data_IF_226501680763
#
_entry.id   IF_226501680763
#
_cell.length_a   1.000
_cell.length_b   1.000
_cell.length_c   1.000
_cell.angle_alpha   90.00
_cell.angle_beta   90.00
_cell.angle_gamma   90.00
#
_symmetry.space_group_name_H-M   'P 1'
#
loop_
_entity.id
_entity.type
_entity.pdbx_description
1 polymer ?
#
# COMPACT_ATOMS: atom_id res chain seq x y z
N UNK A 1 -0.66 -4.78 12.99
CA UNK A 1 0.58 -5.40 12.59
C UNK A 1 0.81 -4.62 11.41
N UNK A 2 1.19 -3.63 10.99
CA UNK A 2 1.75 -2.98 9.17
C UNK A 2 3.02 -4.12 8.83
N UNK A 3 2.58 -4.69 7.41
CA UNK A 3 3.43 -4.84 6.95
C UNK A 3 3.92 -4.04 5.50
N UNK A 4 5.43 -3.69 5.51
CA UNK A 4 5.45 -2.73 4.07
C UNK A 4 6.46 -3.73 3.26
N UNK A 5 6.05 -4.50 2.30
CA UNK A 5 6.48 -5.89 1.32
C UNK A 5 6.69 -4.83 0.21
N UNK A 6 6.70 -5.88 -0.55
CA UNK A 6 6.18 -5.93 -2.04
C UNK A 6 4.41 -5.15 -2.06
N UNK A 7 3.60 -5.77 -1.32
CA UNK A 7 2.75 -5.49 -1.21
C UNK A 7 2.58 -5.14 0.03
N UNK A 8 1.63 -3.93 0.84
CA UNK A 8 1.61 -4.16 2.19
C UNK A 8 0.49 -4.46 2.95
N UNK A 9 0.61 -4.63 4.03
CA UNK A 9 -0.80 -5.48 4.75
C UNK A 9 -0.94 -4.82 5.87
N UNK A 10 -2.23 -4.26 6.66
CA UNK A 10 -2.57 -3.92 7.76
C UNK A 10 -3.11 -5.18 8.44
N UNK A 11 -2.77 -5.96 9.45
CA UNK A 11 -3.68 -6.50 10.42
C UNK A 11 -3.81 -6.45 11.40
N UNK A 12 -5.15 -6.55 11.66
CA UNK A 12 -5.90 -5.82 13.34
C UNK A 12 -6.69 -7.43 13.85
N UNK A 13 -6.50 -7.97 14.89
CA UNK A 13 -7.25 -8.77 15.58
C UNK A 13 -8.01 -8.33 16.46
N UNK A 14 -9.30 -8.75 16.13
CA UNK A 14 -10.63 -8.40 17.14
C UNK A 14 -11.27 -10.30 17.84
N UNK A 15 -11.86 -9.32 18.59
CA UNK A 15 -12.39 -10.41 19.57
C UNK A 15 -13.96 -11.00 18.99
N UNK A 16 -13.76 -12.31 18.65
CA UNK A 16 -15.50 -12.44 17.33
C UNK A 16 -15.39 -11.65 16.25
N UNK A 17 -16.17 -12.33 15.47
CA UNK A 17 -16.01 -12.48 13.68
C UNK A 17 -16.38 -10.99 13.36
N UNK A 18 -15.72 -10.12 12.77
CA UNK A 18 -16.22 -8.57 12.02
C UNK A 18 -16.03 -8.63 10.53
N UNK A 19 -16.92 -8.37 9.67
CA UNK A 19 -16.79 -8.16 8.16
C UNK A 19 -17.05 -6.82 7.52
N UNK A 20 -16.03 -6.67 6.38
CA UNK A 20 -16.28 -5.47 5.87
C UNK A 20 -16.15 -5.88 4.18
N UNK A 21 -16.40 -6.83 3.57
CA UNK A 21 -16.06 -7.02 2.28
C UNK A 21 -16.14 -6.37 0.71
N UNK A 22 -17.63 -5.41 1.30
CA UNK A 22 -17.78 -4.51 0.71
C UNK A 22 -16.85 -3.16 0.41
N UNK A 23 -15.86 -3.49 1.24
CA UNK A 23 -14.46 -2.41 1.26
C UNK A 23 -13.38 -3.29 1.17
N UNK A 24 -13.62 -4.25 0.24
CA UNK A 24 -12.40 -5.82 0.33
C UNK A 24 -11.86 -5.89 1.74
N UNK A 25 -12.23 -5.52 2.46
CA UNK A 25 -11.57 -6.37 4.13
C UNK A 25 -11.76 -7.90 4.01
N UNK A 26 -10.41 -8.27 4.15
CA UNK A 26 -10.64 -9.75 4.68
C UNK A 26 -10.82 -10.24 6.04
N UNK A 27 -11.38 -11.18 6.35
CA UNK A 27 -11.80 -11.53 7.54
C UNK A 27 -11.83 -12.80 8.03
N UNK A 28 -10.58 -13.64 8.56
CA UNK A 28 -10.46 -14.79 9.04
C UNK A 28 -10.40 -15.00 10.43
N UNK A 29 -10.36 -16.16 11.16
CA UNK A 29 -10.40 -16.97 12.16
C UNK A 29 -8.48 -16.46 12.69
N UNK A 30 -8.54 -16.41 13.54
CA UNK A 30 -7.15 -16.58 14.18
C UNK A 30 -6.31 -17.73 15.03
N UNK A 31 -5.60 -17.93 14.89
CA UNK A 31 -5.09 -18.80 15.52
C UNK A 31 -5.10 -19.12 16.77
N UNK A 32 -5.94 -18.25 17.85
CA UNK A 32 -5.90 -18.45 18.67
C UNK A 32 -7.95 -18.59 18.96
N UNK A 33 -8.24 -19.54 20.04
CA UNK A 33 -9.43 -19.69 20.14
C UNK A 33 -10.47 -18.31 20.95
N UNK A 34 -11.53 -18.12 19.81
CA UNK A 34 -12.18 -16.82 20.08
C UNK A 34 -11.69 -15.63 19.55
N UNK A 35 -11.10 -15.77 18.90
CA UNK A 35 -9.96 -14.85 17.80
C UNK A 35 -10.51 -14.59 15.83
N UNK A 36 -10.19 -13.67 16.42
CA UNK A 36 -10.37 -13.49 14.51
C UNK A 36 -9.67 -12.22 13.87
N UNK A 37 -9.57 -12.18 12.72
CA UNK A 37 -8.48 -11.07 11.99
C UNK A 37 -8.55 -10.29 11.43
N UNK A 38 -8.84 -9.32 10.80
CA UNK A 38 -8.77 -8.42 9.83
C UNK A 38 -7.77 -7.74 8.67
N UNK A 39 -8.02 -8.31 7.68
CA UNK A 39 -6.85 -7.67 6.75
C UNK A 39 -7.12 -6.64 5.56
N UNK A 40 -6.38 -5.26 5.46
CA UNK A 40 -6.44 -4.63 4.86
C UNK A 40 -5.22 -5.28 3.93
N UNK A 41 -5.47 -4.75 2.29
CA UNK A 41 -3.87 -5.30 1.20
C UNK A 41 -4.15 -4.53 0.22
N UNK A 42 -2.94 -3.57 0.69
CA UNK A 42 -2.45 -2.97 -0.44
C UNK A 42 -1.70 -3.45 -1.68
N UNK A 43 -2.12 -3.36 -2.85
CA UNK A 43 -1.61 -4.62 -3.91
C UNK A 43 0.14 -3.93 -4.20
N UNK A 44 0.48 -2.91 -3.85
CA UNK A 44 1.53 -1.86 -4.14
C UNK A 44 2.02 -1.42 -2.68
N UNK A 45 2.86 -1.50 -2.48
CA UNK A 45 3.35 -0.94 -0.92
C UNK A 45 5.13 -0.31 -0.92
N UNK A 46 5.86 -1.25 -0.39
CA UNK A 46 7.71 -1.00 -0.77
C UNK A 46 7.69 -1.00 -2.68
N UNK A 47 6.66 -1.79 -3.02
CA UNK A 47 7.43 -1.97 -4.74
C UNK A 47 7.28 -0.48 -5.83
N UNK A 48 6.28 0.13 -4.98
CA UNK A 48 6.04 1.62 -5.71
C UNK A 48 7.15 2.33 -5.77
N UNK A 49 8.21 2.00 -4.59
CA UNK A 49 9.81 2.91 -4.11
C UNK A 49 10.67 2.11 -5.50
N UNK A 50 10.14 1.24 -5.40
CA UNK A 50 11.68 -0.01 -6.80
C UNK A 50 10.94 0.77 -8.20
N UNK A 51 9.80 1.05 -8.03
CA UNK A 51 9.24 1.42 -9.33
C UNK A 51 9.69 2.89 -9.63
N UNK A 52 9.50 3.98 -8.29
CA UNK A 52 10.16 5.13 -8.61
C UNK A 52 11.29 5.22 -8.91
N UNK A 53 12.07 4.38 -8.42
CA UNK A 53 13.60 4.60 -8.59
C UNK A 53 13.95 3.70 -9.65
N UNK A 54 13.35 3.31 -10.57
CA UNK A 54 13.60 3.14 -12.18
C UNK A 54 12.87 4.10 -12.91
N UNK A 55 11.70 4.25 -12.71
CA UNK A 55 10.79 5.85 -13.33
C UNK A 55 12.45 7.24 -13.34
N UNK A 56 12.57 7.11 -12.11
CA UNK A 56 14.05 8.59 -12.39
C UNK A 56 14.82 8.29 -12.64
N UNK A 57 15.31 7.11 -13.50
CA UNK A 57 16.86 6.16 -13.61
C UNK A 57 17.71 6.93 -12.54
N UNK A 58 17.18 6.67 -10.86
CA UNK A 58 17.94 6.36 -9.65
C UNK A 58 18.44 4.55 -10.08
N UNK A 59 19.57 4.96 -9.18
CA UNK A 59 20.64 3.19 -9.03
C UNK A 59 19.71 2.13 -8.03
N UNK A 60 18.85 2.81 -7.02
CA UNK A 60 18.39 2.03 -6.12
C UNK A 60 17.49 2.45 -5.30
N UNK A 61 16.58 1.84 -4.31
CA UNK A 61 15.48 2.65 -4.02
C UNK A 61 16.58 3.67 -2.47
N UNK A 62 17.40 3.06 -1.51
CA UNK A 62 18.37 4.24 -1.22
C UNK A 62 18.76 5.26 -1.83
N UNK A 63 19.17 5.48 -2.68
CA UNK A 63 19.19 6.57 -3.97
C UNK A 63 18.03 7.40 -4.33
N UNK A 64 16.94 6.63 -4.16
CA UNK A 64 15.55 7.55 -4.90
C UNK A 64 15.20 8.53 -3.54
N UNK A 65 15.43 7.49 -2.02
CA UNK A 65 15.20 8.15 -0.62
C UNK A 65 16.12 9.20 -0.48
N UNK A 66 17.34 9.07 -0.76
CA UNK A 66 17.76 10.21 -0.57
C UNK A 66 18.07 11.80 -1.42
N UNK A 67 17.64 11.58 -2.63
CA UNK A 67 16.97 12.08 -3.73
C UNK A 67 15.97 13.21 -3.05
N UNK A 68 14.95 12.32 -2.71
CA UNK A 68 13.82 12.62 -1.79
C UNK A 68 14.00 14.00 -1.31
N UNK A 69 14.63 13.29 -0.54
CA UNK A 69 14.92 14.11 1.46
C UNK A 69 15.80 14.97 0.73
N UNK A 70 15.99 15.52 -0.07
CA UNK A 70 16.75 17.19 -0.68
C UNK A 70 16.08 17.57 -1.55
N UNK A 71 15.04 17.23 -1.73
CA UNK A 71 13.95 17.60 -3.01
C UNK A 71 13.53 19.01 -2.77
N UNK A 72 13.38 19.93 -3.86
CA UNK A 72 12.48 21.03 -3.34
C UNK A 72 11.34 21.02 -2.95
N UNK A 73 11.43 21.85 -1.69
CA UNK A 73 9.64 22.08 -1.12
C UNK A 73 8.94 22.68 -1.75
N UNK A 74 9.45 23.78 -2.53
CA UNK A 74 8.92 24.70 -3.21
C UNK A 74 8.17 24.03 -4.64
N UNK A 75 8.72 23.11 -5.15
CA UNK A 75 7.72 22.64 -5.57
C UNK A 75 6.38 22.20 -5.06
N UNK A 76 5.03 22.15 -6.33
CA UNK A 76 3.97 22.47 -5.29
C UNK A 76 3.38 21.23 -5.56
N UNK A 77 1.83 20.60 -4.57
CA UNK A 77 1.91 19.75 -3.97
C UNK A 77 1.60 18.78 -4.82
N UNK A 78 2.68 17.28 -5.59
CA UNK A 78 1.81 16.16 -5.86
C UNK A 78 1.46 15.07 -5.22
N UNK A 79 0.33 14.50 -5.90
CA UNK A 79 -0.15 13.48 -5.18
C UNK A 79 0.39 12.29 -5.79
N UNK A 80 0.89 11.21 -5.08
CA UNK A 80 0.62 9.65 -5.85
C UNK A 80 0.01 8.90 -5.39
N UNK A 81 -0.91 7.98 -6.42
CA UNK A 81 -1.70 7.30 -6.29
C UNK A 81 -1.24 5.71 -6.30
N UNK A 82 -1.51 4.93 -5.69
CA UNK A 82 0.31 3.81 -5.38
C UNK A 82 -0.71 2.53 -6.20
N UNK A 83 -1.32 2.77 -7.59
CA UNK A 83 -2.37 1.67 -8.20
C UNK A 83 -1.83 1.11 -9.05
N UNK A 84 -0.48 0.73 -8.93
CA UNK A 84 0.29 -0.08 -9.94
C UNK A 84 0.10 -1.37 -10.19
N UNK A 85 -1.05 -1.90 -9.77
CA UNK A 85 -1.27 -3.51 -10.22
C UNK A 85 -2.67 -3.59 -9.84
N UNK A 86 -3.76 -2.37 -10.09
CA UNK A 86 -4.87 -2.37 -9.34
C UNK A 86 -4.52 -2.07 -7.85
N UNK A 87 -5.65 -2.14 -7.42
CA UNK A 87 -5.82 -1.84 -5.93
C UNK A 87 -6.90 -3.17 -5.53
N UNK A 88 -6.74 -3.03 -3.88
CA UNK A 88 -7.58 -4.50 -3.41
C UNK A 88 -8.61 -3.16 -2.37
N UNK A 89 -7.94 -3.59 -1.80
CA UNK A 89 -8.53 -2.43 -0.37
C UNK A 89 -8.54 -0.98 0.11
N UNK A 90 -9.58 0.00 -0.64
CA UNK A 90 -10.78 -0.52 -0.12
C UNK A 90 -11.40 -0.67 -1.70
N UNK A 91 -10.79 -0.58 -2.63
CA UNK A 91 -11.98 0.06 -3.95
C UNK A 91 -12.46 -1.50 -4.57
N UNK A 92 -11.47 -2.90 -4.38
CA UNK A 92 -11.53 -4.04 -5.13
C UNK A 92 -11.57 -3.94 -7.03
N UNK A 93 -10.60 -2.37 -7.22
CA UNK A 93 -10.94 -2.11 -8.35
C UNK A 93 -9.21 -2.54 -9.17
N UNK A 94 -10.05 -4.41 -10.03
CA UNK A 94 -8.40 -4.30 -11.29
C UNK A 94 -7.97 -3.35 -12.04
N UNK A 95 -8.91 -2.09 -12.65
CA UNK A 95 -8.73 -1.55 -13.04
C UNK A 95 -7.95 -0.16 -12.73
N UNK A 96 -7.68 0.18 -11.54
CA UNK A 96 -7.26 1.55 -10.66
C UNK A 96 -5.71 1.66 -11.53
N UNK A 97 -5.49 2.65 -12.04
CA UNK A 97 -4.06 2.99 -12.11
C UNK A 97 -3.18 4.05 -11.24
N UNK A 98 -1.72 3.62 -11.35
CA UNK A 98 -0.68 4.44 -10.38
C UNK A 98 -1.07 6.00 -11.49
N UNK A 99 -0.61 7.36 -10.86
CA UNK A 99 -0.72 8.20 -11.36
C UNK A 99 -0.04 9.53 -10.67
N UNK A 100 0.82 10.34 -11.06
CA UNK A 100 0.66 11.35 -10.13
C UNK A 100 0.13 12.57 -10.64
N UNK A 101 -0.44 13.31 -10.30
CA UNK A 101 -1.01 14.42 -10.48
C UNK A 101 -0.84 15.81 -9.40
N UNK A 102 -0.21 16.90 -10.17
CA UNK A 102 -0.12 18.05 -9.75
C UNK A 102 -1.49 19.21 -9.78
#
# INVERSE_FOLDING_TARGET
MLSLGTSGVYFAVSEGFLSKPESAVHSFCHALPGRWHLMSVMLSAASCLDWAAKLTGLASVPALIAAAQTADESAGPVWFLPYLSGERTPHNNPQAKGVFLA
#
